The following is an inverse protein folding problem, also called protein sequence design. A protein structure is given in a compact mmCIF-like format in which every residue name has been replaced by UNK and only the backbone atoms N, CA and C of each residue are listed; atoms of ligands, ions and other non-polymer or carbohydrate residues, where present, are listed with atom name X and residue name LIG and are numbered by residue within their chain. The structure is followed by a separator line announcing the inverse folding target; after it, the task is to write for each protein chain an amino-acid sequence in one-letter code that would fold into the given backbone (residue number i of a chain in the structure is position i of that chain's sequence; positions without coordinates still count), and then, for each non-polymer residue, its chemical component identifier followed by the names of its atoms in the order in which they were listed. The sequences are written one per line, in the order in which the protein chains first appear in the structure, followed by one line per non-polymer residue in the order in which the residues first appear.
data_IF_873363743762
#
_entry.id   IF_873363743762
#
_cell.length_a   1.000
_cell.length_b   1.000
_cell.length_c   1.000
_cell.angle_alpha   90.00
_cell.angle_beta   90.00
_cell.angle_gamma   90.00
#
_symmetry.space_group_name_H-M   'P 1'
#
loop_
_entity.id
_entity.type
_entity.pdbx_description
1 polymer ?
#
# COMPACT_ATOMS: atom_id res chain seq x y z
N UNK A 1 20.50 18.49 29.09
CA UNK A 1 20.86 19.28 28.30
C UNK A 1 21.09 18.88 26.76
N UNK A 2 20.00 18.58 26.42
CA UNK A 2 18.91 19.44 26.07
C UNK A 2 18.28 18.25 25.47
N UNK A 3 16.88 18.06 25.66
CA UNK A 3 15.72 18.84 25.96
C UNK A 3 15.58 19.15 24.82
N UNK A 4 14.66 18.64 23.76
CA UNK A 4 13.35 18.62 22.71
C UNK A 4 12.54 18.14 23.31
N UNK A 5 11.39 19.67 23.54
CA UNK A 5 9.79 19.76 23.84
C UNK A 5 9.12 19.68 22.41
N UNK A 6 8.07 18.52 22.26
CA UNK A 6 7.36 18.04 21.51
C UNK A 6 5.90 18.95 21.31
N UNK A 7 6.15 19.82 20.35
CA UNK A 7 5.30 20.94 20.22
C UNK A 7 3.14 20.51 20.10
N UNK A 8 3.14 18.75 20.40
CA UNK A 8 1.74 18.57 20.62
C UNK A 8 1.34 18.13 21.32
N UNK A 9 1.26 18.52 22.43
CA UNK A 9 0.46 17.44 23.49
C UNK A 9 -0.73 18.29 23.72
N UNK A 10 -2.20 17.79 23.33
CA UNK A 10 -3.08 18.01 23.73
C UNK A 10 -3.40 17.65 25.45
N UNK A 11 -3.63 18.17 26.47
CA UNK A 11 -3.91 17.71 27.83
C UNK A 11 -5.19 16.95 27.65
N UNK A 12 -5.02 15.52 28.38
CA UNK A 12 -5.55 14.75 28.69
C UNK A 12 -7.26 15.33 29.68
N UNK A 13 -8.36 15.38 29.20
CA UNK A 13 -9.46 15.40 30.58
C UNK A 13 -9.69 13.69 30.90
N UNK A 14 -10.06 13.83 32.79
CA UNK A 14 -10.50 12.60 33.20
C UNK A 14 -11.47 12.27 32.89
N UNK A 15 -11.79 10.78 33.06
CA UNK A 15 -13.50 10.33 32.85
C UNK A 15 -14.21 10.56 34.03
N UNK A 16 -15.26 11.29 34.32
CA UNK A 16 -16.35 11.40 35.21
C UNK A 16 -16.72 10.01 36.01
N UNK A 17 -16.87 9.76 37.02
CA UNK A 17 -17.17 8.07 37.61
C UNK A 17 -19.17 8.75 37.69
N UNK A 18 -19.34 6.77 37.28
CA UNK A 18 -20.72 7.07 37.48
C UNK A 18 -21.25 5.78 37.65
N UNK A 19 -21.78 5.66 38.98
CA UNK A 19 -22.10 4.07 39.67
C UNK A 19 -23.46 3.21 39.06
N UNK A 20 -23.71 2.29 39.90
CA UNK A 20 -24.09 0.92 39.32
C UNK A 20 -25.43 0.52 38.97
N UNK A 21 -25.86 -0.65 38.27
CA UNK A 21 -27.46 -1.72 38.94
C UNK A 21 -28.42 -1.12 38.20
N UNK A 22 -29.17 -2.40 38.20
CA UNK A 22 -28.84 -3.92 38.49
C UNK A 22 -29.90 -4.78 37.42
N UNK A 23 -29.94 -5.92 37.86
CA UNK A 23 -30.91 -7.56 37.46
C UNK A 23 -30.70 -8.43 36.51
N UNK A 24 -30.67 -9.30 37.12
CA UNK A 24 -31.00 -10.42 36.78
C UNK A 24 -31.44 -11.35 35.30
N UNK A 25 -31.17 -12.77 35.18
CA UNK A 25 -32.18 -13.64 34.15
C UNK A 25 -31.59 -14.60 33.85
N UNK A 26 -32.05 -15.44 34.37
CA UNK A 26 -31.60 -17.13 34.35
C UNK A 26 -32.64 -17.73 33.15
N UNK A 27 -31.77 -18.68 32.27
CA UNK A 27 -32.97 -19.53 31.64
C UNK A 27 -32.23 -20.43 30.43
N UNK A 28 -31.75 -21.23 31.00
CA UNK A 28 -31.45 -22.49 30.01
C UNK A 28 -33.14 -23.37 29.89
N UNK A 29 -33.19 -23.42 29.12
CA UNK A 29 -34.18 -25.11 28.98
C UNK A 29 -33.58 -26.34 28.64
N UNK A 30 -33.59 -27.63 28.03
CA UNK A 30 -33.26 -28.10 27.67
C UNK A 30 -34.76 -28.95 26.93
N UNK A 31 -34.94 -29.63 25.54
CA UNK A 31 -35.88 -30.79 25.33
C UNK A 31 -35.75 -31.87 24.70
N UNK A 32 -35.42 -33.03 25.08
CA UNK A 32 -36.34 -34.37 24.63
C UNK A 32 -36.08 -34.77 23.16
N UNK A 33 -35.40 -35.68 23.09
CA UNK A 33 -36.22 -37.11 23.22
C UNK A 33 -37.06 -37.36 22.56
N UNK A 34 -36.91 -38.31 21.29
CA UNK A 34 -38.63 -38.86 21.04
C UNK A 34 -37.63 -40.49 20.14
N UNK A 35 -37.40 -41.30 21.11
CA UNK A 35 -38.32 -42.69 21.03
C UNK A 35 -38.19 -43.81 19.90
N UNK A 36 -38.14 -44.79 20.30
CA UNK A 36 -37.51 -46.30 19.23
C UNK A 36 -38.80 -46.38 18.20
N UNK A 37 -38.33 -47.58 17.30
CA UNK A 37 -38.44 -48.98 17.28
C UNK A 37 -37.14 -50.12 16.64
N UNK A 38 -37.09 -50.54 16.63
CA UNK A 38 -37.24 -52.11 17.18
C UNK A 38 -37.18 -53.09 16.65
N UNK A 39 -35.59 -53.41 16.25
CA UNK A 39 -35.41 -55.07 16.25
C UNK A 39 -36.28 -56.53 15.71
N UNK A 40 -35.84 -57.57 15.47
CA UNK A 40 -34.24 -58.05 15.28
C UNK A 40 -34.34 -59.55 14.00
N UNK A 41 -32.93 -59.41 14.23
CA UNK A 41 -32.65 -61.18 13.58
C UNK A 41 -31.19 -61.39 12.51
N UNK A 42 -30.24 -61.98 13.25
CA UNK A 42 -29.23 -62.58 12.39
C UNK A 42 -29.60 -64.18 11.72
N UNK A 43 -28.84 -64.64 11.92
CA UNK A 43 -26.84 -64.29 11.41
C UNK A 43 -26.55 -65.33 9.98
N UNK A 44 -25.33 -65.35 9.70
CA UNK A 44 -24.67 -66.46 8.82
C UNK A 44 -23.24 -65.73 7.60
N UNK A 45 -22.73 -66.29 8.21
CA UNK A 45 -21.22 -66.35 7.57
C UNK A 45 -20.80 -67.69 6.78
N UNK A 46 -20.17 -68.12 6.08
CA UNK A 46 -18.64 -67.50 5.81
C UNK A 46 -18.02 -68.15 4.23
N UNK A 47 -16.87 -66.97 3.29
CA UNK A 47 -16.77 -66.70 2.81
C UNK A 47 -15.99 -68.35 1.65
N UNK A 48 -15.84 -68.29 0.59
CA UNK A 48 -14.45 -68.47 0.03
C UNK A 48 -13.29 -68.01 -0.83
N UNK A 49 -11.96 -67.90 -0.69
CA UNK A 49 -11.03 -66.89 -1.18
C UNK A 49 -10.27 -67.29 -2.75
N UNK A 50 -9.11 -66.60 -2.44
CA UNK A 50 -8.39 -65.90 -3.58
C UNK A 50 -8.57 -65.71 -5.12
N UNK A 51 -7.26 -64.97 -5.76
CA UNK A 51 -5.55 -65.11 -5.27
C UNK A 51 -4.79 -64.10 -4.95
N UNK A 52 -3.66 -63.84 -4.47
CA UNK A 52 -2.50 -63.36 -4.37
C UNK A 52 -2.01 -62.62 -6.07
N UNK A 53 -1.63 -61.79 -5.91
CA UNK A 53 -0.27 -60.90 -6.98
C UNK A 53 0.05 -59.75 -6.39
N UNK A 54 1.52 -60.38 -6.09
CA UNK A 54 2.15 -58.94 -6.59
C UNK A 54 2.94 -58.12 -5.72
N UNK A 55 4.04 -58.72 -5.10
CA UNK A 55 4.92 -57.51 -4.38
C UNK A 55 5.61 -57.12 -6.06
N UNK A 56 5.39 -55.87 -5.90
CA UNK A 56 6.19 -54.48 -6.99
C UNK A 56 6.64 -53.26 -5.90
N UNK A 57 7.79 -53.02 -5.89
CA UNK A 57 8.63 -52.19 -4.98
C UNK A 57 8.36 -51.10 -5.99
N UNK A 58 7.82 -50.35 -5.86
CA UNK A 58 7.94 -49.02 -7.05
C UNK A 58 8.51 -47.74 -6.01
N UNK A 59 9.26 -47.50 -6.62
CA UNK A 59 10.09 -45.87 -5.98
C UNK A 59 8.65 -45.11 -5.66
N UNK A 60 9.15 -44.23 -4.93
CA UNK A 60 7.92 -43.57 -4.41
C UNK A 60 8.42 -42.10 -5.23
N UNK A 61 8.32 -41.99 -6.54
CA UNK A 61 7.85 -41.17 -6.98
C UNK A 61 6.93 -39.96 -6.83
N UNK A 62 7.82 -39.08 -5.82
CA UNK A 62 6.45 -37.63 -5.50
C UNK A 62 6.17 -37.20 -6.37
N UNK A 63 4.69 -37.76 -6.76
CA UNK A 63 3.91 -37.14 -7.46
C UNK A 63 3.76 -35.73 -7.50
N UNK A 64 4.25 -34.77 -8.73
CA UNK A 64 3.69 -33.34 -8.51
C UNK A 64 2.39 -32.89 -7.84
N UNK A 65 2.74 -32.23 -6.85
CA UNK A 65 1.37 -31.81 -5.90
C UNK A 65 0.68 -30.91 -6.82
N UNK A 66 -0.86 -31.39 -6.85
CA UNK A 66 -2.03 -30.53 -7.57
C UNK A 66 -1.80 -29.15 -7.34
N UNK A 67 -1.96 -28.40 -7.89
CA UNK A 67 -2.08 -26.68 -7.69
C UNK A 67 -2.73 -26.52 -6.82
N UNK A 68 -1.98 -25.95 -5.65
CA UNK A 68 -3.22 -25.37 -4.47
C UNK A 68 -3.93 -24.74 -4.97
N UNK A 69 -5.26 -24.17 -4.63
CA UNK A 69 -6.14 -22.97 -4.59
C UNK A 69 -5.64 -21.85 -4.95
N UNK A 70 -5.31 -21.12 -5.89
CA UNK A 70 -4.58 -19.91 -5.65
C UNK A 70 -5.05 -19.02 -5.26
N UNK A 71 -4.37 -18.09 -4.34
CA UNK A 71 -4.01 -17.44 -3.53
C UNK A 71 -5.56 -16.00 -3.84
N UNK A 72 -6.21 -15.95 -3.08
CA UNK A 72 -7.39 -14.69 -3.55
C UNK A 72 -6.31 -13.37 -3.48
N UNK A 73 -7.60 -11.68 -3.67
CA UNK A 73 -6.77 -10.92 -3.83
C UNK A 73 -6.45 -10.35 -2.35
N UNK A 74 -5.71 -9.07 -2.42
CA UNK A 74 -5.51 -8.59 -0.98
C UNK A 74 -6.77 -7.74 -0.55
N UNK A 75 -7.48 -8.39 0.83
CA UNK A 75 -8.34 -7.58 0.87
C UNK A 75 -8.50 -6.16 0.75
N UNK A 76 -10.02 -5.58 0.47
CA UNK A 76 -10.08 -4.06 0.41
C UNK A 76 -9.99 -3.59 1.40
N UNK A 77 -10.27 -3.59 2.55
CA UNK A 77 -9.84 -3.12 4.07
C UNK A 77 -8.56 -2.51 4.09
N UNK A 78 -7.80 -3.82 3.41
CA UNK A 78 -6.04 -2.98 3.53
C UNK A 78 -5.95 -1.90 2.81
N UNK A 79 -5.45 -1.01 4.18
CA UNK A 79 -4.60 0.20 3.86
C UNK A 79 -3.63 0.36 3.13
N UNK A 80 -3.04 1.29 2.54
CA UNK A 80 -1.95 1.61 1.73
C UNK A 80 -1.01 1.41 2.85
N UNK A 81 -0.66 1.78 3.31
CA UNK A 81 0.07 1.16 4.08
C UNK A 81 0.90 0.00 4.63
N UNK A 82 -0.23 -0.44 5.17
CA UNK A 82 -0.71 -2.48 5.11
C UNK A 82 0.03 -2.81 3.93
N UNK A 83 -0.44 -2.16 2.57
CA UNK A 83 -0.26 -2.51 0.98
C UNK A 83 1.15 -2.11 0.31
N UNK A 84 2.01 -1.85 1.38
CA UNK A 84 3.48 -1.53 0.65
C UNK A 84 4.72 -2.22 0.97
N UNK A 85 4.05 -2.91 2.40
CA UNK A 85 5.05 -4.34 2.43
C UNK A 85 4.33 -5.53 2.27
N UNK A 86 2.87 -5.58 2.00
CA UNK A 86 2.08 -7.01 2.08
C UNK A 86 2.64 -7.18 0.21
N UNK A 87 2.34 -5.88 -0.73
CA UNK A 87 2.50 -6.31 -1.81
C UNK A 87 3.83 -6.61 -2.26
N UNK A 88 5.09 -6.17 -2.41
CA UNK A 88 6.34 -7.17 -2.27
C UNK A 88 6.41 -8.60 -2.00
N UNK A 89 5.95 -8.77 -0.36
CA UNK A 89 6.38 -9.84 0.51
C UNK A 89 5.13 -11.56 -0.26
N UNK A 90 4.12 -10.97 -0.46
CA UNK A 90 2.95 -11.61 -1.62
C UNK A 90 3.44 -11.80 -2.88
N UNK A 91 4.21 -11.26 -3.67
CA UNK A 91 4.81 -11.18 -4.71
C UNK A 91 6.23 -11.98 -5.30
N UNK A 92 6.70 -12.01 -4.15
CA UNK A 92 7.69 -12.52 -3.69
C UNK A 92 7.30 -14.52 -3.24
N UNK A 93 6.39 -14.41 -3.02
CA UNK A 93 5.89 -15.42 -2.47
C UNK A 93 5.46 -16.79 -4.03
N UNK A 94 4.50 -15.51 -4.81
CA UNK A 94 4.03 -15.80 -5.95
C UNK A 94 4.99 -16.35 -7.02
N UNK A 95 6.36 -15.21 -6.68
CA UNK A 95 7.28 -15.61 -7.50
C UNK A 95 8.10 -17.44 -7.49
N UNK A 96 7.79 -17.13 -6.14
CA UNK A 96 8.45 -18.61 -5.38
C UNK A 96 7.66 -20.22 -6.24
N UNK A 97 6.57 -19.84 -5.58
CA UNK A 97 5.46 -20.38 -6.16
C UNK A 97 5.35 -21.00 -7.42
N UNK A 98 6.02 -20.07 -8.40
CA UNK A 98 6.21 -20.57 -10.04
C UNK A 98 7.54 -20.67 -10.25
N UNK A 99 8.62 -20.46 -9.70
CA UNK A 99 9.79 -21.00 -9.73
C UNK A 99 10.22 -22.06 -9.32
N UNK A 100 9.76 -22.62 -8.15
CA UNK A 100 10.17 -23.79 -6.92
C UNK A 100 9.41 -24.22 -6.69
N UNK A 101 7.84 -24.60 -6.99
CA UNK A 101 6.73 -25.10 -6.70
C UNK A 101 6.27 -24.62 -5.37
N UNK A 102 6.71 -23.82 -4.81
CA UNK A 102 6.29 -23.29 -3.08
C UNK A 102 4.97 -23.33 -3.17
N UNK A 103 4.33 -23.86 -2.30
CA UNK A 103 2.84 -23.79 -1.87
C UNK A 103 3.05 -23.21 -0.26
N UNK A 104 1.91 -22.75 -0.05
CA UNK A 104 1.56 -22.48 1.45
C UNK A 104 1.21 -23.22 2.34
N UNK A 105 1.51 -24.38 1.69
CA UNK A 105 0.83 -26.03 2.63
C UNK A 105 2.94 -26.16 3.83
N UNK A 106 3.60 -26.26 2.11
CA UNK A 106 5.40 -26.28 2.65
C UNK A 106 5.78 -25.23 3.45
N UNK A 107 5.11 -23.64 2.85
CA UNK A 107 6.34 -22.72 3.43
C UNK A 107 5.25 -22.77 5.21
N UNK A 108 4.11 -23.59 5.59
CA UNK A 108 3.46 -23.60 6.79
C UNK A 108 4.44 -24.99 7.53
N UNK A 109 4.42 -25.68 7.00
CA UNK A 109 5.51 -26.55 7.54
C UNK A 109 7.01 -26.19 8.03
N UNK A 110 7.54 -25.33 6.92
CA UNK A 110 9.16 -24.94 7.67
C UNK A 110 9.01 -23.77 8.63
N UNK A 111 7.78 -23.14 8.85
CA UNK A 111 7.43 -21.53 9.87
C UNK A 111 6.83 -22.71 11.10
N UNK A 112 6.17 -23.67 10.74
CA UNK A 112 5.21 -24.73 12.24
C UNK A 112 4.13 -23.32 11.85
N UNK A 113 3.15 -23.46 10.96
CA UNK A 113 2.08 -22.11 10.99
C UNK A 113 1.33 -23.28 10.10
N UNK A 114 0.09 -22.93 10.32
CA UNK A 114 -1.19 -23.37 9.42
C UNK A 114 -1.32 -22.60 8.14
N UNK A 115 -2.16 -23.57 6.86
CA UNK A 115 -2.14 -23.01 6.11
C UNK A 115 -2.98 -21.75 5.82
N UNK A 116 -4.45 -21.77 6.55
CA UNK A 116 -5.33 -20.90 6.96
C UNK A 116 -4.23 -18.99 7.41
N UNK A 117 -3.65 -19.44 8.35
CA UNK A 117 -2.86 -18.35 9.09
C UNK A 117 -1.97 -18.06 8.11
N UNK A 118 -1.34 -18.44 6.86
CA UNK A 118 -0.24 -18.06 5.86
C UNK A 118 -1.28 -17.67 4.81
N UNK A 119 -2.96 -17.81 4.52
CA UNK A 119 -2.94 -17.21 3.53
C UNK A 119 -3.89 -16.16 3.93
N UNK A 120 -4.39 -15.62 5.15
CA UNK A 120 -5.05 -14.50 5.88
C UNK A 120 -3.76 -13.39 6.05
N UNK A 121 -2.52 -13.98 6.37
CA UNK A 121 -1.78 -12.94 6.57
C UNK A 121 -1.46 -12.21 4.92
N UNK A 122 -1.26 -13.45 3.90
CA UNK A 122 -0.83 -12.89 2.56
C UNK A 122 -1.88 -12.45 1.86
N UNK A 123 -3.28 -12.31 2.38
CA UNK A 123 -4.31 -11.73 1.73
C UNK A 123 -4.39 -9.86 2.63
N UNK A 124 -3.54 -10.35 4.01
CA UNK A 124 -3.96 -8.72 4.39
C UNK A 124 -5.29 -8.92 5.64
N UNK A 125 -5.66 -9.62 6.02
CA UNK A 125 -6.39 -10.24 6.69
C UNK A 125 -6.15 -10.44 8.02
N UNK A 126 -4.84 -10.53 7.96
CA UNK A 126 -4.17 -10.86 9.47
C UNK A 126 -2.97 -9.99 9.40
N UNK A 127 -3.12 -8.62 10.49
CA UNK A 127 -1.79 -8.09 10.88
C UNK A 127 -0.85 -8.83 11.70
N UNK A 128 0.40 -9.09 11.31
CA UNK A 128 1.17 -9.81 11.68
C UNK A 128 2.17 -9.18 12.67
N UNK A 129 2.64 -9.61 13.96
CA UNK A 129 3.69 -9.83 14.62
C UNK A 129 4.73 -10.26 14.02
N UNK A 130 5.99 -9.19 14.37
CA UNK A 130 7.28 -8.88 13.84
C UNK A 130 7.95 -10.54 13.35
N UNK A 131 7.88 -11.00 14.36
CA UNK A 131 8.60 -12.64 14.25
C UNK A 131 8.33 -13.25 13.00
N UNK A 132 6.82 -13.13 12.82
CA UNK A 132 6.20 -14.01 12.20
C UNK A 132 6.51 -13.81 10.67
N UNK A 133 6.82 -12.34 10.24
CA UNK A 133 7.12 -11.69 9.47
C UNK A 133 8.31 -11.76 8.69
N UNK A 134 9.25 -11.65 9.73
CA UNK A 134 10.27 -11.77 10.01
C UNK A 134 10.80 -13.63 9.32
N UNK A 135 10.23 -14.41 10.04
CA UNK A 135 10.40 -15.93 9.25
C UNK A 135 9.71 -16.04 8.23
N UNK A 136 8.74 -15.46 7.75
CA UNK A 136 8.24 -15.52 6.11
C UNK A 136 9.04 -15.02 5.00
N UNK A 137 10.05 -13.74 5.37
CA UNK A 137 10.40 -12.87 4.50
C UNK A 137 12.15 -13.73 4.54
N UNK A 138 12.67 -14.15 5.66
CA UNK A 138 13.70 -15.04 5.14
C UNK A 138 13.47 -16.63 4.92
N UNK A 139 12.50 -17.16 5.18
CA UNK A 139 11.94 -18.23 4.09
C UNK A 139 11.78 -18.09 2.70
N UNK A 140 11.12 -16.39 2.31
CA UNK A 140 10.95 -16.45 0.88
C UNK A 140 12.09 -15.32 0.00
N UNK A 141 13.61 -15.03 0.68
CA UNK A 141 14.60 -14.47 0.66
C UNK A 141 14.16 -12.51 0.53
N UNK A 142 13.69 -11.88 1.09
CA UNK A 142 12.90 -10.95 1.38
C UNK A 142 13.49 -10.21 1.91
N UNK A 143 14.09 -9.14 1.63
CA UNK A 143 15.28 -7.95 2.36
C UNK A 143 14.28 -7.38 3.85
N UNK A 144 15.19 -7.74 4.65
CA UNK A 144 14.16 -7.63 6.19
C UNK A 144 14.08 -6.10 6.66
N UNK A 145 15.52 -5.18 6.33
CA UNK A 145 15.77 -4.23 6.55
C UNK A 145 14.55 -3.01 6.13
N UNK A 146 13.96 -2.96 4.81
CA UNK A 146 13.07 -2.24 4.44
C UNK A 146 11.71 -2.55 5.01
N UNK A 147 11.53 -4.25 4.56
CA UNK A 147 10.28 -4.89 5.13
C UNK A 147 10.18 -4.39 6.59
N UNK A 148 10.73 -4.32 7.36
CA UNK A 148 10.69 -3.90 8.98
C UNK A 148 10.07 -2.60 9.17
N UNK A 149 10.73 -1.56 8.17
CA UNK A 149 10.65 -0.58 8.58
C UNK A 149 8.84 0.08 7.64
N UNK A 150 8.50 -0.50 6.77
CA UNK A 150 7.13 -0.30 6.04
C UNK A 150 6.14 -1.28 6.84
N UNK A 151 6.47 -2.55 8.14
CA UNK A 151 5.66 -2.69 8.92
C UNK A 151 5.36 -1.81 9.62
N UNK A 152 6.40 -1.23 10.06
CA UNK A 152 6.40 -0.58 11.83
C UNK A 152 5.64 0.74 11.21
N UNK A 153 5.66 1.27 10.12
CA UNK A 153 5.11 2.54 9.77
C UNK A 153 3.48 2.06 9.53
N UNK A 154 3.42 1.15 8.82
CA UNK A 154 1.79 0.00 8.46
C UNK A 154 1.46 0.36 9.95
N UNK A 155 1.88 -0.36 11.12
CA UNK A 155 1.54 -0.71 12.44
C UNK A 155 1.06 0.95 13.29
N UNK A 156 1.65 1.58 13.09
CA UNK A 156 1.19 3.15 13.80
C UNK A 156 0.05 3.97 13.15
N UNK A 157 0.44 4.20 11.71
CA UNK A 157 -0.24 4.83 11.20
C UNK A 157 -1.87 4.01 10.41
N UNK A 158 -1.84 2.89 10.85
CA UNK A 158 -3.40 2.72 9.90
C UNK A 158 -3.78 1.25 10.76
N UNK A 159 -3.28 0.52 11.38
CA UNK A 159 -3.57 -0.27 12.26
C UNK A 159 -3.31 -0.15 14.15
N UNK A 160 -3.08 1.13 14.16
CA UNK A 160 -3.33 2.07 15.27
C UNK A 160 -2.63 0.88 16.55
N UNK A 161 -1.47 0.39 16.54
CA UNK A 161 -0.71 -0.10 17.84
C UNK A 161 0.36 0.70 17.85
N UNK A 162 0.26 0.21 18.98
CA UNK A 162 0.81 1.75 20.07
C UNK A 162 2.91 0.99 20.01
N UNK A 163 3.53 2.48 20.02
CA UNK A 163 5.07 1.52 19.94
C UNK A 163 5.76 0.56 21.07
N UNK A 164 4.95 0.72 22.40
CA UNK A 164 5.28 -0.20 23.23
C UNK A 164 4.91 -2.31 22.28
N UNK A 165 3.59 -2.19 21.91
CA UNK A 165 3.47 -3.18 20.88
C UNK A 165 4.60 -3.53 20.02
N UNK A 166 5.30 -2.72 19.21
CA UNK A 166 5.99 -2.31 18.24
C UNK A 166 7.28 -3.30 18.52
N UNK A 167 7.69 -2.60 20.05
CA UNK A 167 9.23 -2.57 20.67
C UNK A 167 8.81 -4.65 21.02
N UNK A 168 7.51 -4.47 22.04
CA UNK A 168 7.72 -6.23 22.17
C UNK A 168 7.46 -6.77 21.04
N UNK A 169 6.79 -6.54 19.93
CA UNK A 169 7.17 -7.68 18.69
C UNK A 169 8.47 -7.55 17.93
N UNK A 170 8.95 -6.53 18.05
CA UNK A 170 10.22 -6.53 17.42
C UNK A 170 11.45 -7.46 18.73
N UNK A 171 11.25 -7.75 20.21
CA UNK A 171 12.34 -7.41 20.71
C UNK A 171 12.91 -8.78 20.67
N UNK A 172 12.14 -9.92 19.94
CA UNK A 172 12.82 -11.43 19.95
C UNK A 172 13.86 -11.42 18.88
N UNK A 173 13.83 -10.28 17.80
CA UNK A 173 14.69 -10.16 16.67
C UNK A 173 15.43 -9.02 16.82
N UNK A 174 15.60 -8.45 17.34
CA UNK A 174 15.91 -7.21 17.81
C UNK A 174 17.56 -6.95 17.40
N UNK A 175 18.38 -8.02 17.53
CA UNK A 175 19.48 -7.70 17.32
C UNK A 175 19.83 -8.05 16.07
N UNK A 176 18.99 -8.91 15.12
CA UNK A 176 18.49 -9.43 13.84
C UNK A 176 18.95 -7.77 13.13
N UNK A 177 17.73 -6.80 13.62
CA UNK A 177 18.05 -5.85 13.04
C UNK A 177 18.74 -4.65 13.02
N UNK A 178 19.59 -4.48 13.97
CA UNK A 178 20.95 -3.81 14.16
C UNK A 178 21.54 -3.75 13.62
N UNK A 179 21.80 -4.98 12.57
CA UNK A 179 22.26 -5.10 10.74
C UNK A 179 21.71 -3.97 10.28
N UNK A 180 21.96 -2.96 9.79
CA UNK A 180 21.10 -2.01 9.29
C UNK A 180 21.54 -2.69 7.91
N UNK A 181 20.79 -3.26 6.72
CA UNK A 181 21.51 -4.00 5.55
C UNK A 181 21.79 -2.82 4.65
N UNK A 182 22.57 -2.63 3.81
CA UNK A 182 23.04 -1.72 2.94
C UNK A 182 21.89 -2.16 1.76
N UNK A 183 21.22 -0.88 0.93
CA UNK A 183 20.27 -1.14 -0.37
C UNK A 183 21.77 -1.90 -1.32
N UNK A 184 20.88 -2.49 -2.70
CA UNK A 184 22.00 -2.49 -3.71
C UNK A 184 22.10 -0.97 -4.41
N UNK A 185 23.38 -1.19 -4.26
CA UNK A 185 24.00 0.02 -4.84
C UNK A 185 23.47 0.57 -6.42
N UNK A 186 22.76 -0.26 -6.89
CA UNK A 186 22.48 0.07 -8.10
C UNK A 186 21.26 0.95 -7.66
N UNK A 187 20.06 0.52 -6.61
CA UNK A 187 19.05 1.62 -6.06
C UNK A 187 19.94 2.69 -5.20
N UNK A 188 20.88 2.54 -4.40
CA UNK A 188 21.39 4.08 -4.16
C UNK A 188 21.85 4.60 -5.35
N UNK A 189 22.40 4.36 -6.43
CA UNK A 189 22.22 5.22 -7.25
C UNK A 189 21.51 6.03 -8.14
N UNK A 190 20.25 5.28 -8.07
CA UNK A 190 19.01 5.28 -8.84
C UNK A 190 18.58 6.96 -7.37
N UNK A 191 18.65 6.23 -6.17
CA UNK A 191 17.94 7.38 -5.32
C UNK A 191 18.72 8.62 -5.48
N UNK A 192 19.97 8.95 -5.58
CA UNK A 192 21.18 10.28 -6.00
C UNK A 192 20.30 10.74 -6.91
N UNK A 193 19.99 10.28 -8.03
CA UNK A 193 19.39 10.48 -9.28
C UNK A 193 17.97 11.46 -8.83
N UNK A 194 17.27 10.48 -8.62
CA UNK A 194 16.39 10.49 -8.25
C UNK A 194 15.00 11.57 -7.34
N UNK A 195 15.96 11.84 -6.15
CA UNK A 195 15.35 12.11 -4.88
C UNK A 195 15.02 13.43 -5.09
N UNK A 196 15.68 14.09 -6.01
CA UNK A 196 15.23 15.58 -5.87
C UNK A 196 14.01 16.02 -6.15
N UNK A 197 13.58 15.18 -7.89
CA UNK A 197 12.37 15.90 -8.33
C UNK A 197 11.49 14.82 -7.98
N UNK A 198 11.51 13.64 -6.86
CA UNK A 198 10.65 12.93 -6.13
C UNK A 198 10.03 13.90 -4.82
N UNK A 199 11.16 14.25 -4.35
CA UNK A 199 10.73 15.76 -3.31
C UNK A 199 9.97 16.58 -3.99
N UNK A 200 10.15 17.03 -5.39
CA UNK A 200 9.54 18.13 -5.88
C UNK A 200 8.05 17.84 -6.03
N UNK A 201 7.86 16.96 -6.95
CA UNK A 201 6.98 16.22 -7.09
C UNK A 201 5.57 15.80 -5.79
N UNK A 202 6.02 15.09 -4.59
CA UNK A 202 5.86 14.95 -3.39
C UNK A 202 5.18 16.36 -2.69
N UNK A 203 5.86 17.22 -2.81
CA UNK A 203 5.90 18.58 -1.88
C UNK A 203 4.78 19.13 -2.39
N UNK A 204 4.08 19.03 -3.82
CA UNK A 204 2.94 19.61 -3.81
C UNK A 204 1.69 19.28 -3.78
N UNK A 205 1.61 17.63 -3.59
CA UNK A 205 0.56 16.93 -2.37
C UNK A 205 0.55 17.42 -1.14
N UNK A 206 1.96 17.17 -0.71
CA UNK A 206 2.35 16.47 0.99
C UNK A 206 2.51 17.54 1.50
N UNK A 207 1.83 18.18 2.38
CA UNK A 207 2.53 19.49 3.48
C UNK A 207 2.96 18.52 4.73
N UNK A 208 4.57 18.35 4.98
CA UNK A 208 4.77 17.96 6.08
C UNK A 208 5.07 16.25 6.50
N UNK A 209 4.46 15.79 5.05
CA UNK A 209 4.72 14.00 5.32
C UNK A 209 5.69 13.07 3.68
N UNK A 210 5.95 14.51 3.17
CA UNK A 210 7.21 13.88 1.70
C UNK A 210 8.26 13.33 2.20
N UNK A 211 8.94 13.34 2.97
CA UNK A 211 10.04 12.54 3.84
C UNK A 211 9.69 10.92 3.84
N UNK A 212 8.51 11.11 4.46
CA UNK A 212 7.84 9.60 5.02
C UNK A 212 7.27 8.71 3.67
N UNK A 213 6.73 9.51 2.85
CA UNK A 213 6.12 9.07 1.72
C UNK A 213 7.64 8.72 0.72
N UNK A 214 8.65 9.48 0.53
CA UNK A 214 9.87 9.21 0.26
C UNK A 214 10.72 7.56 0.31
N UNK A 215 10.96 7.71 1.77
CA UNK A 215 11.34 6.59 2.53
C UNK A 215 10.31 5.40 2.07
N UNK A 216 9.05 5.87 2.09
CA UNK A 216 8.11 4.28 1.81
C UNK A 216 8.42 3.99 0.58
N UNK A 217 8.17 5.22 -0.63
CA UNK A 217 9.04 4.36 -1.97
C UNK A 217 9.81 3.52 -2.04
N UNK A 218 11.19 4.17 -1.42
CA UNK A 218 12.59 3.48 -1.82
C UNK A 218 12.71 2.27 -0.79
N UNK A 219 11.81 2.14 0.08
CA UNK A 219 11.57 0.52 1.09
C UNK A 219 11.25 -0.15 -0.17
N UNK A 220 9.91 0.29 -0.32
CA UNK A 220 9.08 -0.44 -1.62
C UNK A 220 10.11 -0.89 -2.94
N UNK A 221 10.37 -0.19 -3.05
CA UNK A 221 11.69 -0.29 -4.51
C UNK A 221 12.88 -1.29 -4.00
N UNK A 222 13.06 -1.37 -2.75
CA UNK A 222 14.23 -2.51 -2.46
C UNK A 222 13.54 -3.80 -2.51
N UNK A 223 12.48 -3.70 -1.97
CA UNK A 223 11.92 -5.16 -1.83
C UNK A 223 11.64 -5.51 -2.83
N UNK A 224 11.28 -4.78 -4.13
CA UNK A 224 11.24 -5.00 -5.64
C UNK A 224 12.37 -4.87 -6.81
N UNK A 225 13.03 -4.24 -6.32
CA UNK A 225 14.45 -3.76 -7.27
C UNK A 225 14.48 -4.31 -8.19
N UNK A 226 14.76 -6.21 -7.93
CA UNK A 226 14.99 -7.05 -8.98
C UNK A 226 14.14 -7.18 -10.23
N UNK A 227 12.64 -6.73 -9.83
CA UNK A 227 11.09 -6.34 -10.32
C UNK A 227 11.38 -5.20 -11.31
N UNK A 228 11.96 -4.49 -10.93
CA UNK A 228 12.06 -2.94 -11.27
C UNK A 228 13.29 -2.91 -12.27
N UNK A 229 14.36 -3.57 -12.34
CA UNK A 229 15.05 -4.15 -13.26
C UNK A 229 14.44 -4.85 -14.07
N UNK A 230 13.95 -5.81 -14.04
CA UNK A 230 13.01 -6.84 -15.20
C UNK A 230 11.91 -6.09 -15.82
N UNK A 231 11.66 -4.77 -15.57
CA UNK A 231 10.65 -3.87 -15.92
C UNK A 231 11.25 -3.61 -17.33
N UNK A 232 10.17 -3.57 -18.10
CA UNK A 232 10.14 -2.75 -19.56
C UNK A 232 10.95 -1.53 -19.49
N UNK A 233 10.61 -0.57 -18.51
CA UNK A 233 11.18 0.89 -17.98
C UNK A 233 11.42 1.03 -16.45
N UNK A 234 11.86 1.00 -16.11
CA UNK A 234 13.04 0.58 -14.53
C UNK A 234 12.03 2.13 -14.00
N UNK A 235 12.42 3.14 -14.81
CA UNK A 235 12.46 4.49 -14.07
C UNK A 235 10.41 4.49 -14.01
N UNK A 236 9.55 4.11 -15.31
CA UNK A 236 8.33 4.33 -14.87
C UNK A 236 7.88 3.39 -13.81
N UNK A 237 8.46 2.24 -13.50
CA UNK A 237 8.10 1.75 -12.44
C UNK A 237 8.32 2.13 -10.96
N UNK A 238 8.99 2.82 -10.97
CA UNK A 238 9.53 3.79 -9.46
C UNK A 238 8.91 4.49 -9.92
N UNK A 239 8.43 5.55 -10.71
CA UNK A 239 7.72 6.67 -10.44
C UNK A 239 6.29 6.14 -10.03
N UNK A 240 5.98 5.44 -10.21
CA UNK A 240 4.00 4.42 -10.04
C UNK A 240 3.98 3.75 -9.07
N UNK A 241 5.46 3.58 -7.96
CA UNK A 241 5.43 3.35 -6.63
C UNK A 241 5.29 5.20 -6.10
N UNK A 242 6.01 5.77 -6.33
CA UNK A 242 6.27 7.05 -6.06
C UNK A 242 4.69 7.83 -5.91
N UNK A 243 4.19 7.64 -6.77
CA UNK A 243 2.76 8.21 -7.45
C UNK A 243 1.79 7.62 -6.30
N UNK A 244 1.68 6.01 -5.89
CA UNK A 244 1.01 5.18 -5.17
C UNK A 244 1.44 5.83 -3.82
N UNK A 245 2.71 5.95 -3.20
CA UNK A 245 2.72 6.59 -1.90
C UNK A 245 2.61 7.86 -1.76
N UNK A 246 2.47 8.67 -2.31
CA UNK A 246 1.89 9.85 -2.69
C UNK A 246 0.66 10.31 -2.75
N UNK A 247 -0.14 9.58 -3.65
CA UNK A 247 -2.03 9.52 -3.96
C UNK A 247 -2.44 8.82 -2.28
N UNK A 248 -1.86 8.22 -2.05
CA UNK A 248 -2.71 7.26 -0.65
C UNK A 248 -2.58 8.15 0.69
N UNK A 249 -1.64 9.65 0.68
CA UNK A 249 -1.56 10.44 1.76
C UNK A 249 -1.90 11.59 1.42
N UNK A 250 -2.73 11.89 -0.02
CA UNK A 250 -3.17 12.90 -0.27
C UNK A 250 -4.57 12.99 -0.35
N UNK A 251 -5.30 13.89 0.58
CA UNK A 251 -6.85 13.89 0.89
C UNK A 251 -7.69 14.14 -1.06
N UNK A 252 -8.32 13.39 -0.50
CA UNK A 252 -9.23 13.18 -1.97
C UNK A 252 -10.16 13.49 -1.97
N UNK A 253 -11.09 14.76 -2.80
CA UNK A 253 -11.99 15.27 -2.56
C UNK A 253 -12.76 14.85 -4.07
N UNK A 254 -13.88 14.30 -4.05
CA UNK A 254 -14.80 13.79 -5.34
C UNK A 254 -14.10 12.57 -5.82
N UNK A 255 -13.02 11.95 -5.14
CA UNK A 255 -12.08 10.89 -6.40
C UNK A 255 -10.85 11.90 -6.73
N UNK A 256 -10.90 13.13 -6.37
CA UNK A 256 -9.65 13.84 -7.15
C UNK A 256 -8.70 14.24 -5.66
N UNK A 257 -7.53 14.27 -6.23
CA UNK A 257 -6.26 14.57 -5.10
C UNK A 257 -6.38 16.51 -4.86
N UNK A 258 -6.36 16.77 -3.37
CA UNK A 258 -6.39 17.54 -2.93
C UNK A 258 -5.32 17.74 -2.54
N UNK A 259 -5.44 19.11 -3.57
CA UNK A 259 -3.41 20.06 -3.08
C UNK A 259 -3.37 21.61 -3.67
N UNK A 260 -5.09 22.12 -3.49
CA UNK A 260 -5.12 23.58 -3.51
C UNK A 260 -3.77 24.39 -2.42
N UNK A 261 -3.93 24.03 -1.42
CA UNK A 261 -2.96 24.54 -0.60
C UNK A 261 -1.69 24.93 -1.31
N UNK A 262 -0.70 24.42 -2.51
CA UNK A 262 0.10 24.62 -2.84
C UNK A 262 0.04 25.99 -4.11
N UNK A 263 -1.07 26.23 -3.76
CA UNK A 263 -1.60 27.84 -4.20
C UNK A 263 -0.95 28.62 -3.49
N UNK A 264 -0.71 28.69 -2.28
CA UNK A 264 0.02 29.57 -1.56
C UNK A 264 1.61 29.90 -1.17
N UNK A 265 1.85 29.12 -1.83
CA UNK A 265 3.82 28.67 -2.60
C UNK A 265 3.96 29.06 -3.68
N UNK A 266 2.91 29.41 -4.54
CA UNK A 266 2.97 30.13 -6.09
C UNK A 266 4.05 31.45 -6.06
N UNK A 267 5.40 31.59 -7.03
CA UNK A 267 5.79 32.67 -6.72
C UNK A 267 4.93 34.00 -7.28
N UNK A 268 3.74 33.87 -8.12
CA UNK A 268 2.90 34.73 -8.98
C UNK A 268 2.55 35.08 -7.27
N UNK A 269 2.09 34.96 -6.29
CA UNK A 269 1.51 35.40 -4.83
C UNK A 269 2.97 36.14 -4.19
N UNK A 270 4.20 35.30 -4.21
CA UNK A 270 5.25 35.75 -3.83
C UNK A 270 5.84 37.17 -4.14
N UNK A 271 5.30 37.68 -5.22
CA UNK A 271 5.73 39.26 -5.89
C UNK A 271 4.81 40.10 -5.92
N UNK A 272 3.56 39.73 -5.38
CA UNK A 272 2.57 40.46 -5.12
C UNK A 272 2.52 41.15 -3.76
N UNK A 273 2.64 42.62 -4.04
CA UNK A 273 3.00 43.81 -2.82
C UNK A 273 1.66 44.10 -1.90
N UNK A 274 0.54 44.53 -2.81
CA UNK A 274 -0.84 44.73 -2.27
C UNK A 274 -1.83 43.73 -1.69
N UNK A 275 -2.25 43.89 -0.71
CA UNK A 275 -2.89 42.85 0.05
C UNK A 275 -4.56 42.47 -1.05
N UNK A 276 -4.90 43.73 -1.53
CA UNK A 276 -6.11 42.85 -2.48
C UNK A 276 -5.97 41.98 -3.74
N UNK A 277 -4.92 42.73 -4.60
CA UNK A 277 -4.51 41.80 -5.52
C UNK A 277 -3.31 40.45 -4.81
N UNK A 278 -3.48 40.69 -3.53
CA UNK A 278 -2.54 38.77 -3.09
C UNK A 278 -3.88 37.94 -2.72
N UNK A 279 -5.28 38.48 -2.09
CA UNK A 279 -6.41 37.77 -2.53
C UNK A 279 -6.64 37.40 -3.33
N UNK A 280 -7.14 38.17 -4.86
CA UNK A 280 -7.61 38.12 -5.94
C UNK A 280 -6.54 37.05 -6.40
N UNK A 281 -4.95 37.06 -6.29
CA UNK A 281 -4.32 36.08 -7.01
C UNK A 281 -4.06 34.51 -6.96
N UNK A 282 -4.16 34.42 -4.69
CA UNK A 282 -4.74 33.31 -4.41
C UNK A 282 -5.65 33.05 -4.56
N UNK A 283 -6.97 33.72 -5.39
CA UNK A 283 -8.30 32.73 -5.71
C UNK A 283 -7.93 32.20 -6.83
N UNK A 284 -7.48 32.82 -7.84
CA UNK A 284 -7.15 32.36 -8.92
C UNK A 284 -6.72 31.28 -9.22
N UNK A 285 -5.14 31.39 -7.91
CA UNK A 285 -4.38 29.96 -8.07
C UNK A 285 -4.82 28.42 -7.64
N UNK A 286 -5.92 29.17 -6.19
CA UNK A 286 -6.82 27.83 -5.88
C UNK A 286 -7.74 27.31 -7.15
N UNK A 287 -8.27 28.50 -7.98
CA UNK A 287 -9.33 27.75 -8.95
C UNK A 287 -8.60 26.79 -10.13
N UNK A 288 -7.28 27.37 -10.24
CA UNK A 288 -6.30 26.94 -11.32
C UNK A 288 -5.77 25.11 -10.85
N UNK A 289 -6.11 25.31 -9.74
CA UNK A 289 -5.54 23.72 -8.80
C UNK A 289 -6.53 22.82 -8.90
N UNK A 290 -7.51 23.29 -8.09
CA UNK A 290 -8.84 22.81 -8.83
C UNK A 290 -9.35 22.41 -10.00
N UNK A 291 -9.08 23.45 -10.50
CA UNK A 291 -9.03 22.54 -12.28
C UNK A 291 -7.61 21.46 -12.74
N UNK A 292 -6.79 21.74 -12.35
CA UNK A 292 -5.53 20.83 -12.47
C UNK A 292 -6.20 19.27 -11.51
N UNK A 293 -6.58 19.14 -10.36
CA UNK A 293 -6.88 17.94 -9.64
C UNK A 293 -8.26 16.87 -10.68
N UNK A 294 -8.78 17.57 -12.10
CA UNK A 294 -9.78 17.13 -12.33
C UNK A 294 -8.86 16.71 -13.55
N UNK A 295 -7.62 16.86 -13.96
CA UNK A 295 -6.80 15.91 -15.19
C UNK A 295 -6.95 14.34 -14.84
N UNK A 296 -6.86 13.58 -16.16
CA UNK A 296 -6.21 12.40 -16.04
C UNK A 296 -4.80 12.15 -15.08
N UNK A 297 -4.27 10.95 -14.58
CA UNK A 297 -3.48 11.07 -13.76
C UNK A 297 -1.86 11.38 -14.44
N UNK A 298 -1.98 11.01 -15.64
CA UNK A 298 0.12 11.72 -16.62
C UNK A 298 -0.67 12.90 -17.04
N UNK A 299 -1.72 13.60 -17.11
CA UNK A 299 -1.57 14.80 -17.38
C UNK A 299 -1.05 15.53 -16.14
N UNK A 300 -1.97 15.37 -15.30
CA UNK A 300 -1.73 16.07 -13.61
C UNK A 300 -0.35 15.84 -13.49
N UNK A 301 0.25 14.81 -13.57
CA UNK A 301 1.61 14.42 -13.32
C UNK A 301 2.76 15.02 -14.40
N UNK A 302 2.15 15.34 -15.58
CA UNK A 302 3.07 16.07 -16.71
C UNK A 302 2.68 17.35 -15.95
N UNK A 303 1.80 17.74 -15.73
CA UNK A 303 1.30 19.32 -15.33
C UNK A 303 2.32 19.84 -13.93
N UNK A 304 2.42 18.75 -13.34
CA UNK A 304 2.81 19.10 -11.98
C UNK A 304 4.52 19.68 -11.95
N UNK A 305 4.91 18.51 -13.09
CA UNK A 305 6.29 18.47 -13.34
C UNK A 305 6.96 19.66 -14.29
N UNK A 306 6.12 19.66 -15.06
CA UNK A 306 6.45 21.22 -16.15
C UNK A 306 6.08 22.39 -16.09
N UNK A 307 4.82 22.32 -15.18
CA UNK A 307 4.20 23.89 -15.09
C UNK A 307 4.97 24.23 -14.08
N UNK A 308 4.51 23.82 -12.43
CA UNK A 308 4.47 23.73 -11.35
C UNK A 308 6.15 24.01 -11.03
N UNK A 309 6.97 22.74 -11.43
CA UNK A 309 8.63 23.28 -11.62
C UNK A 309 9.64 23.20 -12.29
N UNK A 310 8.43 23.39 -13.78
CA UNK A 310 9.25 24.53 -14.93
C UNK A 310 10.99 23.14 -15.27
N UNK A 311 10.44 21.90 -15.07
CA UNK A 311 11.64 20.41 -15.92
C UNK A 311 11.04 20.91 -17.03
N UNK A 312 12.15 20.48 -17.87
CA UNK A 312 12.37 20.09 -19.69
C UNK A 312 10.69 19.55 -19.86
N UNK A 313 10.62 19.20 -21.23
CA UNK A 313 9.98 17.91 -21.90
C UNK A 313 10.53 16.49 -21.77
N UNK A 314 12.22 16.94 -21.96
CA UNK A 314 13.57 15.53 -21.86
C UNK A 314 13.20 15.37 -20.51
N UNK A 315 13.65 16.31 -19.65
CA UNK A 315 13.55 15.55 -18.04
C UNK A 315 12.29 15.01 -17.95
N UNK A 316 11.24 15.85 -17.91
CA UNK A 316 10.29 14.61 -17.41
C UNK A 316 9.80 13.50 -18.22
N UNK A 317 9.58 13.31 -19.55
CA UNK A 317 10.02 12.06 -20.82
C UNK A 317 11.01 11.45 -19.74
N UNK A 318 12.12 11.35 -19.47
CA UNK A 318 12.96 11.17 -18.71
C UNK A 318 12.59 10.70 -16.91
N UNK A 319 12.57 11.69 -15.98
CA UNK A 319 11.58 11.27 -14.72
C UNK A 319 10.55 10.18 -14.56
N UNK A 320 9.48 10.17 -16.09
CA UNK A 320 8.36 9.68 -15.92
C UNK A 320 8.31 7.96 -15.94
N UNK A 321 9.60 8.13 -17.06
CA UNK A 321 9.83 7.27 -18.30
C UNK A 321 8.61 6.99 -19.24
N UNK A 322 8.27 8.00 -19.82
CA UNK A 322 7.27 8.40 -20.58
C UNK A 322 8.10 8.58 -22.04
N UNK A 323 7.76 8.36 -23.57
CA UNK A 323 8.01 8.75 -24.30
C UNK A 323 7.64 10.50 -24.64
N UNK A 324 8.84 11.26 -25.17
CA UNK A 324 9.26 12.76 -25.25
C UNK A 324 7.67 13.39 -25.83
N UNK A 325 6.92 12.60 -26.91
CA UNK A 325 5.66 12.82 -27.84
C UNK A 325 4.56 12.89 -26.92
N UNK A 326 4.80 11.87 -26.28
CA UNK A 326 3.53 11.43 -25.08
C UNK A 326 3.66 12.55 -23.92
N UNK A 327 4.20 13.06 -23.25
CA UNK A 327 4.78 14.46 -22.87
C UNK A 327 4.12 15.04 -23.21
N UNK A 328 4.25 15.82 -24.66
CA UNK A 328 4.05 17.18 -25.08
C UNK A 328 2.73 16.78 -25.53
N UNK A 329 2.11 15.55 -25.85
CA UNK A 329 0.72 15.78 -26.19
C UNK A 329 -0.08 16.04 -24.81
N UNK A 330 0.28 14.84 -23.75
CA UNK A 330 -0.57 15.23 -22.56
C UNK A 330 -0.48 16.56 -21.84
N UNK A 331 1.18 17.11 -21.95
CA UNK A 331 0.75 18.56 -21.81
C UNK A 331 0.09 19.38 -22.67
N UNK A 332 -0.52 19.41 -23.90
CA UNK A 332 -0.88 20.08 -24.54
C UNK A 332 -2.17 20.02 -24.92
N UNK A 333 -2.78 18.63 -24.10
CA UNK A 333 -4.48 18.30 -23.30
C UNK A 333 -4.92 18.94 -22.51
N UNK A 334 -3.78 18.82 -21.50
CA UNK A 334 -4.14 19.44 -19.90
C UNK A 334 -4.15 20.98 -20.10
N UNK A 335 -3.36 21.76 -21.00
CA UNK A 335 -3.46 23.67 -20.93
C UNK A 335 -4.97 23.30 -21.84
N UNK A 336 -5.29 23.09 -23.15
CA UNK A 336 -6.47 22.92 -23.21
C UNK A 336 -7.45 22.93 -22.35
N UNK A 337 -7.45 21.60 -21.96
CA UNK A 337 -8.63 21.76 -20.34
C UNK A 337 -8.82 22.26 -19.80
N UNK A 338 -7.67 22.82 -19.06
CA UNK A 338 -7.48 24.59 -17.94
C UNK A 338 -8.20 25.34 -18.88
N UNK A 339 -7.72 25.70 -20.07
CA UNK A 339 -8.53 27.37 -20.69
C UNK A 339 -10.27 27.02 -21.05
N UNK A 340 -10.41 25.72 -21.36
CA UNK A 340 -11.63 25.20 -21.74
C UNK A 340 -12.71 25.50 -20.21
N UNK A 341 -12.00 25.11 -19.09
CA UNK A 341 -12.47 24.99 -17.37
C UNK A 341 -12.31 26.33 -17.08
N UNK A 342 -11.49 27.29 -17.17
CA UNK A 342 -11.74 28.58 -16.20
C UNK A 342 -11.75 29.85 -17.55
N UNK A 343 -11.86 29.38 -18.53
CA UNK A 343 -12.44 30.35 -19.58
C UNK A 343 -14.26 30.95 -19.04
N UNK A 344 -14.06 32.13 -18.98
CA UNK A 344 -15.76 32.62 -18.28
C UNK A 344 -16.33 32.48 -19.64
N UNK A 345 -17.96 31.96 -19.55
CA UNK A 345 -18.85 32.25 -20.33
C UNK A 345 -19.17 33.06 -20.82
N UNK A 346 -19.12 33.34 -22.74
CA UNK A 346 -19.44 34.56 -23.40
C UNK A 346 -20.62 35.55 -22.75
N UNK A 347 -20.52 36.53 -23.05
CA UNK A 347 -21.52 37.60 -22.30
C UNK A 347 -22.83 36.63 -23.73
N UNK A 348 -23.85 36.57 -22.40
CA UNK A 348 -25.25 36.11 -23.35
C UNK A 348 -25.24 37.27 -23.91
N UNK A 349 -25.33 37.36 -25.78
CA UNK A 349 -26.08 38.51 -26.08
C UNK A 349 -27.77 38.25 -25.71
N UNK A 350 -27.02 40.16 -25.62
CA UNK A 350 -28.28 40.62 -24.55
C UNK A 350 -29.15 40.64 -25.50
N UNK A 351 -30.52 40.26 -25.82
CA UNK A 351 -30.77 39.96 -27.29
C UNK A 351 -32.10 41.50 -27.13
N UNK A 352 -31.59 42.05 -28.57
CA UNK A 352 -32.03 43.84 -28.83
C UNK A 352 -33.57 43.41 -28.84
N UNK A 353 -34.48 43.81 -27.74
CA UNK A 353 -35.42 43.90 -28.10
C UNK A 353 -36.15 44.79 -28.89
N UNK A 354 -36.75 44.73 -29.68
CA UNK A 354 -37.06 45.86 -30.84
C UNK A 354 -38.46 47.27 -29.84
#
# INVERSE_FOLDING_TARGET
MNQFDDPCAVPDEPPLSGEPGPTDGSGTPATTEKDRSKDPAGPGLPDPPGPLSGAGEAAHARRPGRPGRPLGPIAAHVSSAHRAWLGPVREAYLTAALSSGLTMSRLGEALYISKPKISELLSGKLYPRWELLYDVADALGVSVWPLYRLWRQAALETENKSRAWIEKSSAARGTMMATRATPPMELSAFREITEGGYHLYAGVFLTGCCDAALEETYDQLWLSWDRALASHDTRRYAFTVLRTAVMARTPHIDGRPEFSEAAFDTIALQTVTDVGEAAEQVAESIALFKAMSRLPDNQLDVMVLRVLHGMTDEDVSHFLGLPLPRVRSDERHAIRFLEDTLSPPPPAEEGDQP
#
